data_IF_770211200456
#
_entry.id   IF_770211200456
#
_cell.length_a   1.000
_cell.length_b   1.000
_cell.length_c   1.000
_cell.angle_alpha   90.00
_cell.angle_beta   90.00
_cell.angle_gamma   90.00
#
_symmetry.space_group_name_H-M   'P 1'
#
loop_
_entity.id
_entity.type
_entity.pdbx_description
1 polymer ?
#
# COMPACT_ATOMS: atom_id res chain seq x y z
N UNK A 1 -8.47 -20.17 7.53
CA UNK A 1 -7.39 -18.49 7.62
C UNK A 1 -6.26 -19.33 7.79
N UNK A 2 -5.68 -19.41 8.87
CA UNK A 2 -4.17 -20.04 8.96
C UNK A 2 -3.36 -21.21 7.82
N UNK A 3 -4.18 -21.51 7.14
CA UNK A 3 -3.64 -22.66 5.50
C UNK A 3 -3.40 -22.09 4.42
N UNK A 4 -4.46 -21.15 4.33
CA UNK A 4 -4.37 -19.94 3.15
C UNK A 4 -3.26 -18.52 3.88
N UNK A 5 -2.77 -18.13 5.30
CA UNK A 5 -1.99 -17.59 5.40
C UNK A 5 -0.32 -18.09 5.28
N UNK A 6 0.04 -19.23 5.96
CA UNK A 6 0.62 -19.85 5.43
C UNK A 6 1.43 -19.95 4.32
N UNK A 7 0.47 -20.65 3.06
CA UNK A 7 0.72 -20.97 2.00
C UNK A 7 1.22 -19.81 1.00
N UNK A 8 1.06 -18.47 1.64
CA UNK A 8 1.17 -17.47 0.87
C UNK A 8 2.17 -16.66 1.53
N UNK A 9 3.13 -17.15 2.36
CA UNK A 9 3.88 -16.07 3.55
C UNK A 9 5.24 -15.68 2.96
N UNK A 10 5.14 -16.60 2.30
CA UNK A 10 6.59 -15.55 1.10
C UNK A 10 6.30 -14.78 0.28
N UNK A 11 5.04 -14.51 -0.07
CA UNK A 11 4.96 -13.78 -1.11
C UNK A 11 4.44 -11.90 0.28
N UNK A 12 3.93 -12.45 1.49
CA UNK A 12 3.10 -11.27 2.53
C UNK A 12 4.33 -10.61 2.98
N UNK A 13 5.64 -11.39 2.87
CA UNK A 13 6.65 -10.41 3.44
C UNK A 13 6.57 -10.04 4.72
N UNK A 14 5.97 -10.45 5.70
CA UNK A 14 5.79 -10.09 7.17
C UNK A 14 6.21 -10.48 8.23
N UNK A 15 6.69 -9.94 8.99
CA UNK A 15 7.12 -10.44 10.49
C UNK A 15 6.14 -10.98 11.31
N UNK A 16 6.71 -11.95 11.98
CA UNK A 16 6.05 -12.60 13.50
C UNK A 16 5.02 -11.99 14.46
N UNK A 17 5.41 -10.49 14.45
CA UNK A 17 4.52 -10.01 14.83
C UNK A 17 3.23 -9.21 14.49
N UNK A 18 3.48 -8.81 12.77
CA UNK A 18 2.27 -8.82 12.09
C UNK A 18 1.37 -10.05 11.47
N UNK A 19 2.39 -11.17 11.69
CA UNK A 19 0.82 -12.40 11.59
C UNK A 19 0.38 -12.48 12.52
N UNK A 20 1.02 -12.61 14.10
CA UNK A 20 0.14 -12.51 15.01
C UNK A 20 -0.59 -11.15 15.71
N UNK A 21 -0.52 -9.88 14.66
CA UNK A 21 -1.69 -8.89 14.47
C UNK A 21 -2.75 -8.87 13.81
N UNK A 22 -2.45 -9.57 12.49
CA UNK A 22 -3.26 -9.68 11.20
C UNK A 22 -4.25 -11.11 11.51
N UNK A 23 -3.74 -12.04 12.22
CA UNK A 23 -4.27 -13.43 12.47
C UNK A 23 -5.90 -13.11 13.24
N UNK A 24 -6.69 -12.12 12.31
CA UNK A 24 -7.91 -12.23 12.88
C UNK A 24 -9.02 -12.79 12.44
N UNK A 25 -10.78 -12.60 12.58
CA UNK A 25 -11.66 -13.70 12.38
C UNK A 25 -11.83 -13.48 10.57
N UNK A 26 -11.74 -12.46 10.09
CA UNK A 26 -11.43 -12.03 8.45
C UNK A 26 -10.55 -11.65 8.01
N UNK A 27 -10.26 -11.84 7.23
CA UNK A 27 -8.80 -11.86 6.33
C UNK A 27 -9.01 -11.82 4.72
N UNK A 28 -8.73 -10.69 4.15
CA UNK A 28 -8.85 -10.68 2.69
C UNK A 28 -7.12 -10.40 2.23
N UNK A 29 -6.90 -10.94 0.84
CA UNK A 29 -5.51 -11.32 0.47
C UNK A 29 -5.68 -10.45 -1.03
N UNK A 30 -4.57 -9.86 -1.02
CA UNK A 30 -4.62 -9.14 -2.41
C UNK A 30 -3.35 -9.52 -2.86
N UNK A 31 -3.05 -9.94 -4.34
CA UNK A 31 -2.30 -10.17 -4.80
C UNK A 31 -2.07 -8.93 -6.18
N UNK A 32 -1.00 -8.52 -6.37
CA UNK A 32 -0.67 -7.81 -7.19
C UNK A 32 0.68 -8.44 -8.25
N UNK A 33 -0.07 -8.62 -9.47
CA UNK A 33 0.70 -9.08 -10.52
C UNK A 33 1.33 -7.50 -11.17
N UNK A 34 2.73 -8.20 -12.62
CA UNK A 34 3.48 -6.80 -13.08
C UNK A 34 3.65 -5.67 -12.43
N UNK A 35 4.51 -5.84 -11.30
CA UNK A 35 4.85 -4.57 -9.87
C UNK A 35 6.31 -4.02 -10.42
N UNK A 36 6.31 -2.94 -11.04
CA UNK A 36 7.12 -2.31 -11.40
C UNK A 36 7.97 -1.11 -10.40
N UNK A 37 9.33 -1.33 -9.96
CA UNK A 37 10.14 -0.27 -9.41
C UNK A 37 10.16 1.12 -9.99
N UNK A 38 9.54 2.31 -9.11
CA UNK A 38 9.68 3.56 -9.98
C UNK A 38 10.98 3.90 -9.30
N UNK A 39 11.60 5.32 -9.99
CA UNK A 39 12.86 5.98 -9.23
C UNK A 39 11.57 6.95 -7.67
N UNK A 40 12.81 7.05 -7.04
CA UNK A 40 11.39 7.87 -5.69
C UNK A 40 11.31 9.55 -6.54
N UNK A 41 9.85 9.67 -6.29
CA UNK A 41 9.64 10.95 -6.96
C UNK A 41 9.45 12.09 -5.30
N UNK A 42 9.84 13.20 -5.42
CA UNK A 42 9.49 14.00 -4.14
C UNK A 42 7.82 14.29 -4.66
N UNK A 43 7.04 14.43 -3.25
CA UNK A 43 5.74 14.91 -3.24
C UNK A 43 5.38 15.90 -1.96
N UNK A 44 4.89 17.15 -2.09
CA UNK A 44 4.45 18.19 -1.15
C UNK A 44 3.21 16.98 -0.76
N UNK A 45 3.86 17.22 1.16
CA UNK A 45 2.88 16.42 1.44
C UNK A 45 1.60 17.40 1.95
N UNK A 46 0.17 16.90 1.26
CA UNK A 46 -1.13 17.86 1.69
C UNK A 46 -1.94 16.53 2.46
N UNK A 47 -2.98 17.34 3.38
CA UNK A 47 -3.59 17.42 4.71
C UNK A 47 -4.42 15.77 4.54
N UNK A 48 -4.78 15.66 3.08
CA UNK A 48 -5.20 14.22 3.13
C UNK A 48 -4.29 12.72 3.16
N UNK A 49 -3.02 12.85 3.11
CA UNK A 49 -2.05 12.21 3.00
C UNK A 49 -1.77 10.73 4.63
N UNK A 50 -2.69 11.34 5.45
CA UNK A 50 -2.54 10.86 6.65
C UNK A 50 -2.98 9.35 6.89
N UNK A 51 -4.20 9.51 5.78
CA UNK A 51 -4.25 7.85 5.82
C UNK A 51 -4.41 7.49 3.96
N UNK A 52 -5.12 7.81 3.31
CA UNK A 52 -5.10 7.48 1.67
C UNK A 52 -5.15 8.73 0.70
N UNK A 53 -4.52 8.38 -0.25
CA UNK A 53 -4.64 9.72 -1.50
C UNK A 53 -5.42 8.88 -2.93
N UNK A 54 -6.49 10.03 -2.99
CA UNK A 54 -7.44 8.93 -4.32
C UNK A 54 -6.69 10.38 -5.12
N UNK A 55 -5.79 9.58 -6.50
CA UNK A 55 -5.56 10.29 -7.62
C UNK A 55 -6.06 9.58 -8.92
N UNK A 56 -6.35 10.76 -9.52
CA UNK A 56 -6.80 9.96 -11.33
C UNK A 56 -4.80 9.71 -11.47
N UNK A 57 -4.01 10.20 -11.49
CA UNK A 57 -2.50 10.28 -11.97
C UNK A 57 -1.80 10.22 -10.47
N UNK A 58 -0.80 9.43 -10.83
CA UNK A 58 0.76 9.69 -9.91
C UNK A 58 1.38 11.11 -9.74
N UNK A 59 1.13 11.52 -11.34
CA UNK A 59 2.21 13.05 -11.52
C UNK A 59 1.12 14.35 -11.13
N UNK A 60 -0.08 14.03 -10.44
CA UNK A 60 -0.69 14.90 -9.29
C UNK A 60 -0.51 15.08 -8.27
N UNK A 61 0.25 14.58 -8.00
CA UNK A 61 1.07 15.07 -6.30
C UNK A 61 2.80 15.34 -6.58
N UNK A 62 3.59 15.25 -7.55
CA UNK A 62 4.55 15.93 -7.99
C UNK A 62 4.66 17.04 -7.77
N UNK A 63 6.16 17.69 -7.11
CA UNK A 63 6.08 18.84 -6.71
C UNK A 63 6.65 19.70 -8.67
N UNK A 64 5.65 20.69 -8.29
CA UNK A 64 5.68 21.28 -9.70
C UNK A 64 4.32 20.99 -10.68
N UNK A 65 3.47 19.69 -10.61
CA UNK A 65 2.47 19.28 -10.87
C UNK A 65 1.25 18.86 -9.93
N UNK A 66 1.66 19.32 -8.49
CA UNK A 66 0.47 18.99 -7.89
C UNK A 66 -0.86 20.20 -7.93
N UNK A 67 -2.08 19.32 -7.87
CA UNK A 67 -3.11 19.94 -7.79
C UNK A 67 -3.74 19.76 -6.56
N UNK A 68 -3.95 20.90 -5.62
CA UNK A 68 -5.15 21.03 -4.03
C UNK A 68 -5.90 20.16 -4.37
N UNK A 69 -6.07 18.94 -3.39
CA UNK A 69 -6.86 18.23 -2.85
C UNK A 69 -8.01 19.08 -2.57
N UNK A 70 -9.04 19.08 -2.74
CA UNK A 70 -10.78 19.83 -2.60
C UNK A 70 -11.31 18.95 -1.62
#
# INVERSE_FOLDING_TARGET
ISAILNKNQDKLNLSEKEKTRWHKKALCLVEFSSVHKIDPTQFERQANMDDWLILEKIDDMVVGLSIPYN
#
